data_IF_423432216256
#
_entry.id   IF_423432216256
#
_cell.length_a   1.000
_cell.length_b   1.000
_cell.length_c   1.000
_cell.angle_alpha   90.00
_cell.angle_beta   90.00
_cell.angle_gamma   90.00
#
_symmetry.space_group_name_H-M   'P 1'
#
loop_
_entity.id
_entity.type
_entity.pdbx_description
1 polymer ?
#
# COMPACT_ATOMS: atom_id res chain seq x y z
N UNK A 1 30.27 -38.45 38.91
CA UNK A 1 28.87 -37.65 38.50
C UNK A 1 29.38 -36.90 37.94
N UNK A 2 29.93 -36.06 37.16
CA UNK A 2 30.13 -34.82 36.88
C UNK A 2 28.76 -34.25 36.73
N UNK A 3 28.95 -33.01 37.65
CA UNK A 3 27.52 -32.20 37.23
C UNK A 3 27.57 -31.18 36.57
N UNK A 4 26.94 -31.17 35.84
CA UNK A 4 26.75 -30.43 34.59
C UNK A 4 26.65 -29.17 35.03
N UNK A 5 27.88 -27.81 34.62
CA UNK A 5 28.07 -26.50 35.04
C UNK A 5 26.38 -25.86 34.97
N UNK A 6 25.72 -24.99 35.33
CA UNK A 6 24.73 -24.07 35.55
C UNK A 6 25.39 -23.50 34.17
N UNK A 7 26.00 -22.79 33.57
CA UNK A 7 26.65 -22.29 32.01
C UNK A 7 26.33 -23.62 31.12
N UNK A 8 26.53 -25.17 31.32
CA UNK A 8 26.18 -25.86 30.09
C UNK A 8 24.51 -26.42 30.41
N UNK A 9 24.03 -25.58 31.09
CA UNK A 9 22.56 -26.09 31.44
C UNK A 9 22.04 -25.32 30.52
N UNK A 10 22.11 -23.52 30.82
CA UNK A 10 21.72 -22.56 30.26
C UNK A 10 21.80 -22.90 28.27
N UNK A 11 23.32 -22.99 28.07
CA UNK A 11 24.05 -23.37 26.76
C UNK A 11 22.76 -24.71 26.03
N UNK A 12 22.93 -25.87 26.68
CA UNK A 12 21.87 -26.54 25.97
C UNK A 12 20.21 -25.96 26.27
N UNK A 13 19.66 -25.31 26.93
CA UNK A 13 18.23 -24.41 26.87
C UNK A 13 18.04 -23.60 25.65
N UNK A 14 19.17 -22.97 25.77
CA UNK A 14 18.92 -21.78 24.47
C UNK A 14 19.10 -22.60 23.42
N UNK A 15 19.82 -23.50 22.84
CA UNK A 15 20.26 -24.70 21.71
C UNK A 15 18.63 -25.42 21.52
N UNK A 16 17.96 -25.82 22.43
CA UNK A 16 17.17 -26.62 22.53
C UNK A 16 16.03 -25.24 21.89
N UNK A 17 15.61 -24.18 22.61
CA UNK A 17 14.86 -23.10 21.97
C UNK A 17 15.20 -23.01 20.41
N UNK A 18 16.59 -22.88 20.60
CA UNK A 18 16.53 -22.65 18.65
C UNK A 18 16.46 -23.68 17.84
N UNK A 19 16.81 -24.91 18.20
CA UNK A 19 15.88 -26.13 17.55
C UNK A 19 14.52 -25.87 17.32
N UNK A 20 14.03 -25.61 18.01
CA UNK A 20 12.37 -25.50 17.74
C UNK A 20 11.97 -24.62 17.33
N UNK A 21 12.49 -23.61 17.40
CA UNK A 21 12.31 -22.08 16.61
C UNK A 21 12.09 -22.49 14.79
N UNK A 22 14.09 -23.06 14.46
CA UNK A 22 13.80 -24.05 13.31
C UNK A 22 13.42 -24.40 12.90
N UNK A 23 12.77 -25.57 13.67
CA UNK A 23 11.72 -26.84 13.27
C UNK A 23 10.47 -26.18 12.70
N UNK A 24 10.02 -25.08 13.51
CA UNK A 24 8.73 -24.46 13.27
C UNK A 24 8.63 -23.91 12.21
N UNK A 25 9.92 -22.85 12.06
CA UNK A 25 10.22 -22.14 11.03
C UNK A 25 10.21 -22.79 9.52
N UNK A 26 11.10 -24.00 9.16
CA UNK A 26 11.19 -24.63 8.52
C UNK A 26 9.66 -25.51 7.68
N UNK A 27 8.85 -26.13 9.00
CA UNK A 27 7.43 -26.70 8.91
C UNK A 27 6.26 -25.49 8.12
N UNK A 28 6.86 -24.40 8.89
CA UNK A 28 5.74 -22.98 8.37
C UNK A 28 6.00 -22.41 6.74
N UNK A 29 7.65 -22.71 6.37
CA UNK A 29 7.56 -22.56 4.72
C UNK A 29 7.54 -23.24 4.10
N UNK A 30 7.22 -24.83 4.59
CA UNK A 30 6.90 -26.09 4.05
C UNK A 30 5.90 -25.60 3.60
N UNK A 31 4.59 -25.74 4.69
CA UNK A 31 3.28 -25.76 4.70
C UNK A 31 2.39 -24.84 2.96
N UNK A 32 3.19 -24.58 2.60
CA UNK A 32 2.47 -23.80 1.22
C UNK A 32 3.01 -24.80 0.05
N UNK A 33 4.42 -25.45 -0.07
CA UNK A 33 4.68 -26.31 -1.37
C UNK A 33 4.35 -27.68 -1.28
N UNK A 34 4.49 -28.14 0.23
CA UNK A 34 4.35 -29.52 0.04
C UNK A 34 2.82 -29.88 0.43
N UNK A 35 1.41 -29.68 0.94
CA UNK A 35 0.58 -29.96 1.78
C UNK A 35 -0.76 -29.96 0.95
N UNK A 36 -0.83 -29.27 -0.75
CA UNK A 36 -1.79 -29.08 -1.43
C UNK A 36 -2.39 -28.01 -1.24
N UNK A 37 -3.94 -28.02 -1.68
CA UNK A 37 -4.77 -27.14 -1.12
C UNK A 37 -5.53 -27.43 0.38
N UNK A 38 -5.77 -26.25 1.24
CA UNK A 38 -6.43 -26.58 2.79
C UNK A 38 -7.87 -26.18 2.51
N UNK A 39 -8.46 -26.82 2.37
CA UNK A 39 -9.72 -26.31 2.99
C UNK A 39 -9.88 -25.29 4.17
N UNK A 40 -10.62 -24.30 3.59
CA UNK A 40 -11.35 -23.31 4.18
C UNK A 40 -11.66 -23.88 5.64
N UNK A 41 -11.49 -22.98 6.65
CA UNK A 41 -12.31 -23.53 7.99
C UNK A 41 -14.12 -23.09 7.94
N UNK A 42 -14.56 -24.37 8.39
CA UNK A 42 -15.76 -24.58 8.17
C UNK A 42 -16.83 -23.30 8.86
N UNK A 43 -16.40 -22.13 10.02
CA UNK A 43 -16.37 -21.71 10.31
C UNK A 43 -16.51 -20.45 9.57
N UNK A 44 -15.74 -20.00 8.54
CA UNK A 44 -15.46 -18.92 7.83
C UNK A 44 -16.55 -19.31 6.34
N UNK A 45 -16.85 -20.98 6.03
CA UNK A 45 -17.35 -21.30 4.96
C UNK A 45 -18.80 -20.86 5.30
N UNK A 46 -19.51 -21.27 6.12
CA UNK A 46 -21.08 -20.84 7.16
C UNK A 46 -20.93 -19.40 6.84
N UNK A 47 -20.10 -18.82 7.62
CA UNK A 47 -20.39 -17.45 7.15
C UNK A 47 -20.52 -17.05 6.10
N UNK A 48 -20.03 -17.09 5.04
CA UNK A 48 -19.82 -17.12 3.51
C UNK A 48 -21.00 -17.44 2.48
N UNK A 49 -21.39 -18.44 3.19
CA UNK A 49 -22.53 -18.81 2.12
C UNK A 49 -23.87 -18.92 2.49
N UNK A 50 -24.00 -18.54 4.13
CA UNK A 50 -25.04 -19.23 4.45
C UNK A 50 -25.82 -16.98 5.01
N UNK A 51 -24.71 -16.29 5.19
CA UNK A 51 -25.04 -14.87 5.04
C UNK A 51 -25.94 -14.37 3.66
N UNK A 52 -26.69 -13.52 3.69
CA UNK A 52 -27.35 -12.77 2.57
C UNK A 52 -26.32 -11.99 2.10
N UNK A 53 -26.00 -11.69 0.99
CA UNK A 53 -25.55 -10.04 0.40
C UNK A 53 -25.60 -8.84 1.00
N UNK A 54 -26.55 -8.50 1.82
CA UNK A 54 -26.34 -7.60 2.52
C UNK A 54 -26.02 -7.96 4.27
N UNK A 55 -26.04 -9.34 4.49
CA UNK A 55 -25.20 -9.45 6.10
C UNK A 55 -23.61 -8.94 5.78
N UNK A 56 -23.27 -9.99 4.59
CA UNK A 56 -21.40 -9.95 3.81
C UNK A 56 -21.14 -8.55 3.62
N UNK A 57 -22.33 -7.52 2.95
CA UNK A 57 -22.10 -6.25 3.02
C UNK A 57 -21.64 -5.51 3.84
N UNK A 58 -22.70 -5.45 4.94
CA UNK A 58 -22.34 -5.15 6.25
C UNK A 58 -21.43 -5.51 7.39
N UNK A 59 -20.68 -6.86 7.18
CA UNK A 59 -20.20 -7.06 8.12
C UNK A 59 -18.43 -6.92 7.49
N UNK A 60 -18.35 -6.60 6.32
CA UNK A 60 -17.33 -5.46 5.60
C UNK A 60 -16.89 -3.81 5.90
N UNK A 61 -17.93 -3.85 5.88
CA UNK A 61 -18.63 -2.42 6.06
C UNK A 61 -18.00 -2.18 7.79
N UNK A 62 -18.68 -2.76 8.46
CA UNK A 62 -18.38 -3.10 9.93
C UNK A 62 -17.45 -2.60 10.21
N UNK A 63 -16.17 -4.25 9.51
CA UNK A 63 -15.21 -3.73 9.97
C UNK A 63 -13.93 -3.50 10.28
N UNK A 64 -14.57 -2.38 9.03
CA UNK A 64 -13.66 -1.22 8.79
C UNK A 64 -13.86 -0.34 9.75
N UNK A 65 -14.83 -0.11 10.36
CA UNK A 65 -15.23 0.70 11.27
C UNK A 65 -14.65 0.91 12.84
N UNK A 66 -14.74 -0.93 13.25
CA UNK A 66 -13.97 -1.00 14.34
C UNK A 66 -12.69 -1.13 14.16
N UNK A 67 -12.07 -1.03 13.69
CA UNK A 67 -10.74 -1.20 13.26
C UNK A 67 -9.94 0.01 13.38
N UNK A 68 -8.77 -0.32 14.59
CA UNK A 68 -8.21 1.63 14.70
C UNK A 68 -7.23 2.10 13.32
N UNK A 69 -7.26 3.18 14.30
CA UNK A 69 -6.15 4.30 12.91
C UNK A 69 -5.60 4.12 13.90
N UNK A 70 -4.29 4.14 12.74
CA UNK A 70 -2.59 4.04 13.11
C UNK A 70 -2.31 5.28 12.26
N UNK A 71 -1.08 6.06 13.05
CA UNK A 71 -0.16 6.93 12.30
C UNK A 71 1.02 5.95 11.75
N UNK A 72 1.41 6.43 10.70
CA UNK A 72 2.24 6.26 9.91
C UNK A 72 2.58 6.70 8.57
N UNK A 73 2.30 8.08 8.16
CA UNK A 73 2.27 8.77 7.15
C UNK A 73 1.80 8.48 6.16
N UNK A 74 2.57 8.82 5.23
CA UNK A 74 2.21 8.45 3.38
C UNK A 74 1.59 6.26 3.21
N UNK A 75 2.18 5.73 4.25
CA UNK A 75 1.76 4.44 4.18
C UNK A 75 0.05 4.01 4.74
N UNK A 76 0.23 5.18 5.66
CA UNK A 76 -1.91 4.76 6.42
C UNK A 76 -2.42 5.86 5.99
N UNK A 77 -2.17 6.90 5.26
CA UNK A 77 -3.16 7.88 4.79
C UNK A 77 -3.69 7.25 3.47
N UNK A 78 -4.84 7.09 3.17
CA UNK A 78 -5.17 6.80 1.94
C UNK A 78 -5.00 7.84 0.09
N UNK A 79 -4.36 7.51 -0.68
CA UNK A 79 -4.59 8.02 -1.94
C UNK A 79 -5.66 8.56 -2.51
N UNK A 80 -5.35 9.75 -3.33
CA UNK A 80 -6.19 10.65 -4.07
C UNK A 80 -5.79 11.12 -4.99
N UNK A 81 -6.70 11.42 -6.30
CA UNK A 81 -6.44 12.31 -7.50
C UNK A 81 -6.53 13.91 -6.35
N UNK A 82 -5.73 14.87 -7.30
CA UNK A 82 -5.64 15.95 -7.05
C UNK A 82 -7.09 16.73 -7.31
N UNK A 83 -7.99 17.77 -6.68
CA UNK A 83 -9.70 18.26 -7.31
C UNK A 83 -8.93 19.05 -7.81
N UNK A 84 -8.15 20.09 -8.22
CA UNK A 84 -7.69 20.76 -9.93
C UNK A 84 -7.96 19.71 -11.04
N UNK A 85 -7.55 18.59 -10.96
CA UNK A 85 -7.02 17.50 -11.64
C UNK A 85 -8.70 16.72 -12.23
N UNK A 86 -9.71 16.65 -11.41
CA UNK A 86 -10.38 15.36 -11.23
C UNK A 86 -11.31 16.10 -12.55
N UNK A 87 -11.49 17.16 -12.62
CA UNK A 87 -12.67 17.80 -14.20
C UNK A 87 -11.76 17.78 -15.57
N UNK A 88 -10.54 17.59 -15.44
CA UNK A 88 -9.60 17.66 -16.26
C UNK A 88 -9.46 16.03 -16.96
N UNK A 89 -8.67 15.32 -15.92
CA UNK A 89 -9.14 13.74 -16.33
C UNK A 89 -10.74 12.62 -16.44
N UNK A 90 -11.39 13.93 -15.79
CA UNK A 90 -12.85 13.25 -16.30
C UNK A 90 -13.38 14.15 -17.75
N UNK A 91 -12.56 15.08 -18.65
CA UNK A 91 -12.57 15.76 -19.72
C UNK A 91 -11.54 14.73 -20.63
N UNK A 92 -11.12 14.07 -20.23
CA UNK A 92 -9.31 13.48 -21.18
C UNK A 92 -10.37 12.45 -21.27
N UNK A 93 -10.89 11.39 -20.45
CA UNK A 93 -11.15 9.85 -20.24
C UNK A 93 -12.25 9.45 -18.61
N UNK A 94 -13.00 9.73 -18.98
CA UNK A 94 -14.40 9.59 -17.71
C UNK A 94 -13.97 8.28 -17.35
N UNK A 95 -13.63 6.64 -18.25
CA UNK A 95 -13.27 5.66 -17.92
C UNK A 95 -12.23 5.63 -16.64
N UNK A 96 -10.85 6.54 -17.15
CA UNK A 96 -9.44 6.49 -16.13
C UNK A 96 -10.16 7.10 -14.80
N UNK A 97 -10.88 8.29 -15.08
CA UNK A 97 -11.54 8.69 -13.92
C UNK A 97 -11.99 7.56 -12.60
N UNK A 98 -13.06 6.41 -13.59
CA UNK A 98 -13.46 5.54 -12.65
C UNK A 98 -13.10 4.84 -12.13
N UNK A 99 -12.25 4.45 -13.23
CA UNK A 99 -10.69 3.09 -12.95
C UNK A 99 -9.35 3.94 -11.85
N UNK A 100 -9.35 4.69 -11.51
CA UNK A 100 -8.74 5.72 -10.81
C UNK A 100 -8.69 5.63 -9.23
N UNK A 101 -10.49 6.43 -9.11
CA UNK A 101 -11.35 6.56 -8.01
C UNK A 101 -11.47 4.83 -7.83
N UNK A 102 -11.43 4.22 -8.37
CA UNK A 102 -11.65 2.52 -7.75
C UNK A 102 -10.12 1.82 -7.11
N UNK A 103 -9.22 2.06 -8.05
CA UNK A 103 -8.38 1.97 -6.98
C UNK A 103 -7.63 2.39 -5.94
N UNK A 104 -7.87 3.61 -5.90
CA UNK A 104 -7.82 4.39 -4.45
C UNK A 104 -8.93 3.74 -3.65
N UNK A 105 -9.87 3.01 -3.76
CA UNK A 105 -10.89 2.26 -3.11
C UNK A 105 -10.32 1.25 -2.21
N UNK A 106 -9.80 0.48 -3.36
CA UNK A 106 -9.46 -1.07 -3.37
C UNK A 106 -8.17 -0.72 -2.29
N UNK A 107 -6.75 0.11 -2.73
CA UNK A 107 -5.81 0.75 -1.75
C UNK A 107 -6.43 0.51 -0.14
N UNK A 108 -7.28 1.82 -0.14
CA UNK A 108 -8.10 1.69 1.08
C UNK A 108 -8.72 0.44 1.70
N UNK A 109 -9.08 -0.47 1.32
CA UNK A 109 -9.60 -1.89 1.81
C UNK A 109 -8.36 -2.02 2.06
N UNK A 110 -7.26 -2.62 1.52
CA UNK A 110 -6.02 -3.05 1.71
C UNK A 110 -5.76 -2.34 3.05
N UNK A 111 -5.54 -1.23 3.04
CA UNK A 111 -5.40 -0.54 4.42
C UNK A 111 -5.91 -0.42 5.41
N UNK A 112 -7.57 -1.34 5.48
CA UNK A 112 -7.66 -1.52 6.58
C UNK A 112 -7.90 -2.92 6.97
N UNK A 113 -7.24 -3.63 5.87
CA UNK A 113 -6.87 -5.20 6.07
C UNK A 113 -5.17 -5.04 6.79
N UNK A 114 -4.71 -4.00 6.59
CA UNK A 114 -3.22 -3.94 7.33
C UNK A 114 -3.51 -3.28 8.78
N UNK A 115 -4.64 -2.59 8.81
CA UNK A 115 -4.88 -2.42 10.31
C UNK A 115 -5.46 -3.15 11.52
N UNK A 116 -5.82 -3.65 10.47
CA UNK A 116 -6.88 -4.82 11.44
C UNK A 116 -5.77 -6.23 11.87
N UNK A 117 -5.16 -5.97 11.01
CA UNK A 117 -3.56 -7.04 11.18
C UNK A 117 -2.73 -6.56 12.58
N UNK A 118 -2.72 -5.14 12.06
CA UNK A 118 -1.77 -4.62 13.51
C UNK A 118 -2.59 -4.92 14.59
N UNK A 119 -3.90 -4.62 14.98
CA UNK A 119 -4.57 -4.82 16.51
C UNK A 119 -3.98 -5.97 16.50
N UNK A 120 -4.50 -7.17 15.97
CA UNK A 120 -4.39 -8.49 16.23
C UNK A 120 -2.86 -8.65 16.58
N UNK A 121 -1.83 -8.15 15.99
CA UNK A 121 0.04 -8.00 16.30
C UNK A 121 -0.15 -7.35 17.97
N UNK A 122 -0.77 -6.29 18.23
CA UNK A 122 -0.71 -5.94 19.34
C UNK A 122 -1.51 -6.61 20.45
N UNK A 123 -2.43 -6.88 20.48
CA UNK A 123 -3.14 -8.05 21.31
C UNK A 123 -2.39 -9.44 21.41
N UNK A 124 -1.58 -9.70 20.48
CA UNK A 124 -0.34 -11.07 20.37
C UNK A 124 0.84 -10.42 20.98
N UNK A 125 1.20 -9.42 21.00
CA UNK A 125 2.18 -8.84 21.63
C UNK A 125 2.40 -8.12 23.18
N UNK A 126 1.20 -8.39 23.59
CA UNK A 126 0.63 -7.89 24.92
C UNK A 126 0.27 -9.76 25.59
N UNK A 127 0.00 -10.74 24.68
CA UNK A 127 -0.06 -11.54 25.41
C UNK A 127 1.31 -12.30 25.69
N UNK A 128 2.17 -12.19 24.48
CA UNK A 128 3.44 -13.06 24.56
C UNK A 128 4.45 -12.05 25.59
N UNK A 129 3.95 -11.03 26.08
CA UNK A 129 4.49 -10.06 26.91
C UNK A 129 4.14 -10.42 28.52
N UNK A 130 3.10 -11.62 28.74
CA UNK A 130 2.49 -12.02 29.62
C UNK A 130 3.10 -13.15 29.84
N UNK A 131 3.51 -13.87 28.99
CA UNK A 131 3.94 -15.21 29.27
C UNK A 131 4.86 -15.24 30.26
N UNK A 132 5.03 -16.53 31.20
CA UNK A 132 5.90 -16.66 31.86
C UNK A 132 7.33 -17.10 31.43
N UNK A 133 7.28 -17.50 30.03
CA UNK A 133 8.28 -18.03 29.42
C UNK A 133 7.99 -18.06 27.84
N UNK A 134 8.72 -17.61 27.15
CA UNK A 134 8.55 -17.28 25.60
C UNK A 134 7.86 -18.64 24.86
N UNK A 135 6.93 -18.24 23.69
CA UNK A 135 6.24 -19.54 23.12
C UNK A 135 6.72 -19.03 21.83
N UNK A 136 7.80 -19.78 21.05
CA UNK A 136 8.05 -19.85 19.48
C UNK A 136 6.99 -20.24 18.92
N UNK A 137 5.88 -20.74 18.95
CA UNK A 137 4.67 -20.90 18.17
C UNK A 137 4.09 -19.61 18.05
N UNK A 138 3.92 -18.96 19.27
CA UNK A 138 3.18 -17.86 19.74
C UNK A 138 3.46 -16.01 18.72
N UNK A 139 5.28 -16.01 18.66
CA UNK A 139 6.06 -15.34 17.90
C UNK A 139 6.22 -15.46 16.22
N UNK A 140 6.33 -17.01 16.06
CA UNK A 140 6.03 -16.78 14.88
C UNK A 140 4.45 -16.72 14.19
N UNK A 141 3.31 -16.92 14.47
CA UNK A 141 2.23 -16.25 14.68
C UNK A 141 2.05 -14.67 14.91
N UNK A 142 2.99 -14.05 15.58
CA UNK A 142 3.05 -12.76 15.47
C UNK A 142 3.60 -11.93 14.20
N UNK A 143 5.07 -12.87 14.00
CA UNK A 143 5.56 -12.71 12.67
C UNK A 143 4.76 -12.68 11.41
N UNK A 144 3.79 -13.65 11.38
CA UNK A 144 3.18 -13.87 10.33
C UNK A 144 1.96 -12.42 10.15
N UNK A 145 1.37 -12.20 11.03
CA UNK A 145 0.84 -11.41 11.25
C UNK A 145 0.91 -10.04 11.26
N UNK A 146 2.81 -9.63 11.44
CA UNK A 146 3.28 -8.09 10.89
C UNK A 146 3.35 -8.42 9.59
N UNK A 147 3.90 -9.60 8.88
CA UNK A 147 3.42 -9.31 7.40
C UNK A 147 2.85 -9.22 6.78
N UNK A 148 1.50 -9.73 6.96
CA UNK A 148 0.15 -9.50 6.95
C UNK A 148 -0.28 -8.22 7.22
N UNK A 149 -0.05 -7.39 7.92
CA UNK A 149 0.02 -5.81 8.07
C UNK A 149 1.07 -4.85 7.37
N UNK A 150 2.31 -5.78 7.31
CA UNK A 150 3.26 -4.90 5.93
C UNK A 150 2.55 -5.20 4.72
N UNK A 151 1.66 -6.68 4.22
CA UNK A 151 1.69 -6.53 3.20
C UNK A 151 -0.02 -5.74 2.42
N UNK A 152 -0.58 -5.55 3.64
CA UNK A 152 -1.91 -4.85 3.53
C UNK A 152 -1.34 -2.90 3.47
N UNK A 153 -0.37 -2.39 3.85
CA UNK A 153 0.14 -0.84 3.94
C UNK A 153 1.18 -1.00 2.34
N UNK A 154 2.03 -1.66 2.46
CA UNK A 154 2.41 -1.67 1.35
C UNK A 154 1.72 -1.95 -0.23
N UNK A 155 0.84 -3.08 0.10
CA UNK A 155 0.18 -3.28 -1.38
C UNK A 155 -0.54 -2.49 -1.38
N UNK A 156 -1.69 -1.48 -0.63
CA UNK A 156 -2.30 -0.39 -0.99
C UNK A 156 -1.66 0.94 -1.32
N UNK A 157 0.23 0.98 -0.90
CA UNK A 157 0.71 2.47 -1.47
C UNK A 157 0.92 1.55 -3.05
N UNK A 158 1.50 0.69 -3.08
CA UNK A 158 1.37 0.10 -4.49
C UNK A 158 0.37 0.95 -5.25
N UNK A 159 -0.95 0.22 -5.08
CA UNK A 159 -2.32 0.19 -6.15
C UNK A 159 -2.23 1.92 -6.26
N UNK A 160 -1.94 2.21 -4.93
CA UNK A 160 -2.28 4.15 -5.09
C UNK A 160 -1.28 4.77 -6.02
N UNK A 161 0.26 4.01 -6.35
CA UNK A 161 1.20 4.36 -7.43
C UNK A 161 1.04 4.16 -8.46
N UNK A 162 0.48 2.92 -8.62
CA UNK A 162 -0.75 2.21 -10.13
C UNK A 162 -1.40 3.62 -10.58
N UNK A 163 -2.22 4.03 -9.92
CA UNK A 163 -3.40 4.88 -9.93
C UNK A 163 -2.69 6.08 -10.61
N UNK A 164 -1.84 6.63 -9.49
CA UNK A 164 -1.15 8.16 -9.98
C UNK A 164 -0.56 8.04 -12.07
N UNK A 165 0.45 6.73 -12.13
CA UNK A 165 1.23 6.58 -13.23
C UNK A 165 -0.35 6.57 -14.59
N UNK A 166 -1.38 5.59 -14.06
CA UNK A 166 -2.36 5.91 -14.84
C UNK A 166 -3.39 7.45 -15.18
N UNK A 167 -2.96 8.57 -13.91
CA UNK A 167 -3.64 9.69 -14.19
C UNK A 167 -2.62 10.55 -14.82
N UNK A 168 -1.03 10.19 -14.54
CA UNK A 168 0.20 10.93 -15.67
C UNK A 168 0.00 10.33 -17.01
N UNK A 169 -0.55 9.28 -16.93
CA UNK A 169 -0.69 8.81 -18.63
C UNK A 169 -2.02 9.93 -19.28
N UNK A 170 -3.21 9.45 -18.06
CA UNK A 170 -4.59 10.13 -18.95
C UNK A 170 -4.35 11.76 -19.14
N UNK A 171 -3.48 12.65 -18.29
CA UNK A 171 -3.26 13.81 -18.46
C UNK A 171 -2.51 14.41 -18.82
N UNK A 172 -1.46 13.36 -19.57
CA UNK A 172 -0.55 13.39 -20.54
C UNK A 172 0.91 14.59 -19.83
N UNK A 173 0.94 14.44 -18.57
CA UNK A 173 1.79 14.98 -17.63
C UNK A 173 3.34 14.90 -18.30
N UNK A 174 4.37 16.00 -18.40
CA UNK A 174 5.80 16.08 -18.71
C UNK A 174 6.52 14.46 -18.04
N UNK A 175 7.40 14.14 -18.49
CA UNK A 175 7.35 12.97 -18.03
C UNK A 175 8.80 13.54 -16.23
N UNK A 176 9.20 14.56 -16.46
CA UNK A 176 10.42 14.95 -15.65
C UNK A 176 9.28 15.67 -14.86
N UNK A 177 8.30 16.06 -14.71
CA UNK A 177 7.54 16.73 -13.35
C UNK A 177 6.93 15.38 -12.80
N UNK A 178 6.22 14.33 -13.34
CA UNK A 178 6.10 13.22 -12.83
C UNK A 178 6.76 12.26 -11.78
N UNK A 179 8.07 13.06 -11.46
CA UNK A 179 8.79 12.15 -10.23
C UNK A 179 9.33 12.72 -9.21
N UNK A 180 8.83 13.73 -8.75
CA UNK A 180 9.24 14.35 -7.66
C UNK A 180 7.83 14.75 -6.33
N UNK A 181 8.27 13.19 -5.62
CA UNK A 181 7.47 13.21 -4.32
C UNK A 181 7.59 14.31 -3.72
N UNK A 182 6.40 15.09 -2.72
CA UNK A 182 7.08 16.20 -1.84
C UNK A 182 5.93 14.98 -0.71
N UNK A 183 6.45 15.24 0.44
CA UNK A 183 5.79 14.81 1.81
C UNK A 183 5.40 15.97 2.48
N UNK A 184 3.86 16.05 1.61
CA UNK A 184 3.27 17.51 2.72
C UNK A 184 2.07 16.75 3.12
N UNK A 185 1.80 16.94 4.49
CA UNK A 185 0.73 16.32 5.14
C UNK A 185 -0.19 16.94 5.06
N UNK A 186 -0.88 16.10 4.34
CA UNK A 186 -2.51 16.13 4.09
C UNK A 186 -3.03 14.90 4.40
N UNK A 187 -4.39 14.69 5.23
CA UNK A 187 -5.08 14.14 5.28
C UNK A 187 -5.37 12.88 4.27
N UNK A 188 -5.18 12.79 2.94
CA UNK A 188 -4.76 11.83 1.99
C UNK A 188 -3.05 12.10 1.46
N UNK A 189 -2.80 10.87 0.74
CA UNK A 189 -1.57 10.79 0.55
C UNK A 189 -2.15 11.39 -1.60
N UNK A 190 -1.85 12.87 -1.60
CA UNK A 190 -2.28 12.89 -3.13
C UNK A 190 -1.03 12.80 -4.21
N UNK A 191 -2.00 12.52 -5.18
CA UNK A 191 -1.46 11.86 -6.51
C UNK A 191 -0.01 12.77 -6.98
N UNK A 192 -0.36 14.35 -6.93
CA UNK A 192 0.49 15.03 -6.89
C UNK A 192 0.88 16.49 -6.06
N UNK A 193 2.08 16.53 -5.20
CA UNK A 193 1.87 17.62 -4.24
C UNK A 193 2.57 19.06 -4.82
N UNK A 194 4.40 18.76 -4.99
CA UNK A 194 4.83 20.44 -5.26
C UNK A 194 4.85 19.79 -7.04
N UNK A 195 4.73 18.68 -7.46
CA UNK A 195 4.50 18.89 -9.14
C UNK A 195 2.92 19.47 -9.32
N UNK A 196 2.34 19.75 -8.60
CA UNK A 196 1.06 20.39 -9.49
C UNK A 196 1.81 22.08 -9.57
N UNK A 197 2.49 23.04 -8.95
CA UNK A 197 2.66 23.62 -9.66
C UNK A 197 3.24 23.91 -10.63
N UNK A 198 4.49 22.92 -10.94
CA UNK A 198 5.32 22.66 -11.78
C UNK A 198 4.18 21.91 -13.19
N UNK A 199 3.53 21.28 -12.86
CA UNK A 199 2.61 20.79 -13.97
C UNK A 199 2.44 21.78 -14.59
N UNK A 200 1.41 23.39 -13.93
CA UNK A 200 1.05 24.10 -14.43
C UNK A 200 2.05 24.93 -15.21
N UNK A 201 3.29 25.30 -14.45
CA UNK A 201 4.23 25.84 -15.02
C UNK A 201 4.69 25.35 -16.97
N UNK A 202 5.09 24.13 -16.88
CA UNK A 202 5.34 23.10 -17.57
C UNK A 202 4.32 23.51 -18.71
N UNK A 203 2.57 23.49 -18.66
CA UNK A 203 2.17 23.26 -19.19
C UNK A 203 2.13 25.16 -20.16
N UNK A 204 1.88 26.07 -19.25
CA UNK A 204 2.47 27.51 -19.68
C UNK A 204 3.39 27.72 -20.30
N UNK A 205 4.75 27.16 -20.20
CA UNK A 205 5.96 27.14 -21.15
C UNK A 205 5.65 26.68 -22.58
N UNK A 206 4.70 25.61 -22.40
CA UNK A 206 4.42 24.34 -23.76
C UNK A 206 3.29 25.23 -24.84
N UNK A 207 2.27 25.96 -23.62
CA UNK A 207 1.53 26.88 -24.71
C UNK A 207 1.90 28.05 -25.20
N UNK A 208 3.17 28.85 -25.07
CA UNK A 208 4.21 29.98 -24.74
C UNK A 208 5.07 30.01 -25.95
N UNK A 209 5.54 28.78 -26.03
CA UNK A 209 6.57 28.31 -27.14
C UNK A 209 6.43 28.59 -28.27
N UNK A 210 4.39 27.92 -29.25
CA UNK A 210 4.16 27.92 -30.16
C UNK A 210 4.46 30.01 -30.67
N UNK A 211 3.54 30.58 -29.72
CA UNK A 211 3.21 31.57 -29.92
C UNK A 211 4.61 32.21 -30.15
N UNK A 212 5.85 32.12 -29.45
CA UNK A 212 6.92 32.93 -29.67
C UNK A 212 7.30 32.54 -30.67
N UNK A 213 7.42 31.18 -31.39
CA UNK A 213 7.93 30.91 -32.86
C UNK A 213 6.98 31.18 -34.23
N UNK A 214 6.01 31.83 -33.64
CA UNK A 214 5.01 31.95 -34.79
C UNK A 214 5.45 33.88 -34.96
N UNK A 215 5.61 34.43 -33.64
CA UNK A 215 5.68 36.05 -33.64
C UNK A 215 6.80 36.08 -34.54
N UNK A 216 8.02 35.14 -34.41
CA UNK A 216 9.24 35.33 -35.36
C UNK A 216 9.39 35.21 -36.02
N UNK A 217 8.93 34.37 -36.80
CA UNK A 217 8.28 34.00 -38.15
C UNK A 217 7.75 35.02 -39.19
N UNK A 218 6.71 36.17 -38.15
CA UNK A 218 6.05 37.02 -38.87
C UNK A 218 7.02 38.37 -38.93
N UNK A 219 7.87 38.28 -37.77
CA UNK A 219 8.54 39.59 -37.80
C UNK A 219 9.91 39.55 -38.62
N UNK A 220 10.23 38.50 -39.21
CA UNK A 220 11.62 38.19 -39.82
C UNK A 220 10.99 37.90 -41.43
N UNK A 221 10.25 38.45 -42.50
CA UNK A 221 10.56 38.36 -43.85
C UNK A 221 11.28 37.68 -44.33
N UNK A 222 11.74 36.62 -44.95
CA UNK A 222 12.68 35.83 -44.93
C UNK A 222 13.28 36.50 -46.55
N UNK A 223 14.70 36.84 -46.90
CA UNK A 223 14.92 37.53 -48.23
C UNK A 223 14.63 36.96 -49.34
N UNK A 224 13.63 38.06 -49.92
CA UNK A 224 13.03 38.00 -51.36
C UNK A 224 14.68 37.55 -51.94
N UNK A 225 14.87 36.26 -52.48
CA UNK A 225 15.95 36.02 -53.31
C UNK A 225 15.10 36.57 -55.03
N UNK A 226 15.75 38.24 -55.64
CA UNK A 226 15.49 38.38 -56.61
C UNK A 226 16.90 38.47 -57.39
N UNK A 227 17.28 37.35 -57.92
CA UNK A 227 17.95 37.20 -59.16
C UNK A 227 18.26 35.92 -59.29
#
# INVERSE_FOLDING_TARGET
>A
MENLSQDDITKFLEIARQLETANITTRNRDRGFDEGPRALPDSIMATLEEASKKAIKSLVESFGKHVAIYEGGVWTQPGATNPQFINELKRANLDVNQVVSRMYKDGERLRRSGRGATEILEDLQEILNDLPTPDPRLELVAEKVEQLAVYGFAGAKRIDQEAREITIKALNIPAYVGHLESIEEDDKDMAFTVEVNRIQEARFEEFTQPQFQQNNKLNNPSPSNNQ
#
